data_IF_752428358101
#
_entry.id   IF_752428358101
#
_cell.length_a   1.000
_cell.length_b   1.000
_cell.length_c   1.000
_cell.angle_alpha   90.00
_cell.angle_beta   90.00
_cell.angle_gamma   90.00
#
_symmetry.space_group_name_H-M   'P 1'
#
loop_
_entity.id
_entity.type
_entity.pdbx_description
1 polymer ?
#
# COMPACT_ATOMS: atom_id res chain seq x y z
N UNK A 1 -12.47 30.69 18.70
CA UNK A 1 -11.52 30.24 18.04
C UNK A 1 -12.03 29.42 16.89
N UNK A 2 -10.94 29.75 15.79
CA UNK A 2 -10.85 28.55 14.78
C UNK A 2 -9.12 28.14 14.41
N UNK A 3 -8.82 27.15 14.31
CA UNK A 3 -7.31 27.06 13.76
C UNK A 3 -7.58 26.12 12.31
N UNK A 4 -6.75 26.14 11.70
CA UNK A 4 -6.71 25.62 10.65
C UNK A 4 -6.01 23.91 10.94
N UNK A 5 -6.43 22.67 10.52
CA UNK A 5 -6.13 21.52 10.51
C UNK A 5 -4.37 21.29 10.66
N UNK A 6 -4.08 21.66 9.49
CA UNK A 6 -2.28 21.60 9.56
C UNK A 6 -1.78 22.64 10.04
N UNK A 7 -2.34 23.31 10.80
CA UNK A 7 -1.56 24.31 11.73
C UNK A 7 -1.18 23.34 13.19
N UNK A 8 -2.33 22.87 13.40
CA UNK A 8 -1.92 21.54 14.42
C UNK A 8 -0.82 20.78 15.11
N UNK A 9 0.24 20.04 14.19
CA UNK A 9 1.61 20.29 14.77
C UNK A 9 2.10 21.17 14.92
N UNK A 10 1.96 22.62 14.66
CA UNK A 10 3.20 23.50 14.92
C UNK A 10 2.38 23.74 16.91
N UNK A 11 1.05 23.76 16.86
CA UNK A 11 0.43 24.55 18.03
C UNK A 11 0.67 23.30 18.79
N UNK A 12 1.05 22.15 18.67
CA UNK A 12 1.15 20.83 19.66
C UNK A 12 2.32 20.73 19.90
N UNK A 13 3.28 21.23 18.84
CA UNK A 13 4.81 21.24 18.92
C UNK A 13 5.42 19.67 18.57
N UNK A 14 4.59 19.31 17.54
CA UNK A 14 4.92 18.12 17.10
C UNK A 14 5.93 17.80 16.75
N UNK A 15 7.25 17.23 16.25
CA UNK A 15 8.43 17.04 15.64
C UNK A 15 8.34 15.58 15.26
N UNK A 16 9.45 15.21 14.36
CA UNK A 16 8.86 14.07 13.87
C UNK A 16 9.92 12.78 14.94
N UNK A 17 9.87 12.69 15.77
CA UNK A 17 10.06 11.67 17.37
C UNK A 17 8.54 12.39 17.88
N UNK A 18 7.91 12.66 18.06
CA UNK A 18 6.82 12.71 18.57
C UNK A 18 5.66 13.01 17.95
N UNK A 19 5.72 12.42 16.83
CA UNK A 19 4.24 12.34 15.81
C UNK A 19 3.74 11.05 16.67
N UNK A 20 1.72 11.47 16.97
CA UNK A 20 1.11 10.65 17.43
C UNK A 20 1.13 9.27 16.92
N UNK A 21 1.89 7.98 17.15
CA UNK A 21 1.92 6.75 16.16
C UNK A 21 1.59 5.72 17.11
N UNK A 22 0.24 5.94 17.82
CA UNK A 22 0.04 4.80 19.03
C UNK A 22 -0.89 3.69 18.14
N UNK A 23 -0.21 2.56 17.11
CA UNK A 23 -0.94 1.98 16.06
C UNK A 23 -1.43 0.66 17.17
N UNK A 24 -2.33 -0.41 16.67
CA UNK A 24 -3.05 -0.15 15.75
C UNK A 24 -4.47 1.04 16.22
N UNK A 25 -4.83 1.83 15.55
CA UNK A 25 -6.08 3.06 16.30
C UNK A 25 -7.15 2.63 15.02
N UNK A 26 -6.99 2.15 14.14
CA UNK A 26 -8.33 1.56 13.48
C UNK A 26 -7.93 0.03 13.36
N UNK A 27 -9.16 -0.94 14.02
CA UNK A 27 -9.39 -2.08 13.86
C UNK A 27 -10.22 -2.91 12.84
N UNK A 28 -10.21 -3.93 12.45
CA UNK A 28 -11.02 -4.66 11.40
C UNK A 28 -12.29 -4.84 12.24
N UNK A 29 -13.61 -5.18 11.46
CA UNK A 29 -14.67 -5.73 12.77
C UNK A 29 -14.89 -7.24 11.82
N UNK A 30 -15.12 -7.89 12.74
CA UNK A 30 -15.12 -9.33 13.28
C UNK A 30 -15.87 -10.18 11.89
N UNK A 31 -16.88 -9.77 11.73
CA UNK A 31 -18.07 -9.57 10.41
C UNK A 31 -17.03 -9.04 9.09
N UNK A 32 -16.32 -10.03 8.60
CA UNK A 32 -15.53 -9.38 7.47
C UNK A 32 -15.75 -10.81 6.23
N UNK A 33 -15.57 -10.67 4.83
CA UNK A 33 -14.95 -11.05 3.63
C UNK A 33 -13.56 -11.66 4.02
N UNK A 34 -13.80 -13.40 3.67
CA UNK A 34 -12.21 -14.30 4.04
C UNK A 34 -12.06 -13.78 2.66
N UNK A 35 -10.63 -13.81 2.56
CA UNK A 35 -9.77 -14.41 1.44
C UNK A 35 -9.86 -15.55 0.93
N UNK A 36 -9.92 -15.39 -0.65
CA UNK A 36 -9.60 -16.67 -1.03
C UNK A 36 -9.03 -17.36 -0.91
N UNK A 37 -8.86 -18.78 -0.58
CA UNK A 37 -7.57 -19.66 -0.67
C UNK A 37 -6.65 -19.59 -1.53
N UNK A 38 -5.52 -19.94 0.28
CA UNK A 38 -3.96 -19.17 -1.30
C UNK A 38 -2.82 -19.87 0.05
N UNK A 39 -1.78 -20.49 -0.38
CA UNK A 39 -0.97 -21.23 0.09
C UNK A 39 0.58 -19.77 0.33
N UNK A 40 0.95 -20.42 1.78
CA UNK A 40 2.28 -19.37 1.56
C UNK A 40 2.28 -18.11 2.23
N UNK A 41 2.55 -17.12 1.81
CA UNK A 41 3.06 -15.70 2.22
C UNK A 41 2.42 -14.91 1.42
N UNK A 42 1.23 -14.64 3.05
CA UNK A 42 -0.45 -13.33 1.26
C UNK A 42 0.17 -11.63 1.38
N UNK A 43 0.19 -11.34 -0.06
CA UNK A 43 0.53 -10.24 -0.26
C UNK A 43 -0.78 -9.46 -1.01
N UNK A 44 -1.14 -8.40 -0.22
CA UNK A 44 -1.77 -7.34 -0.93
C UNK A 44 -1.40 -6.49 -1.50
N UNK A 45 -1.86 -5.97 -3.01
CA UNK A 45 -1.32 -5.04 -3.74
C UNK A 45 -2.34 -3.87 -4.27
N UNK A 46 -1.75 -2.79 -4.62
CA UNK A 46 -2.49 -1.70 -5.12
C UNK A 46 -1.64 -0.68 -5.83
N UNK A 47 -1.58 -0.76 -6.92
CA UNK A 47 -0.94 0.04 -8.01
C UNK A 47 -1.34 1.32 -8.49
N UNK A 48 -2.48 1.55 -8.03
CA UNK A 48 -2.84 2.79 -8.72
C UNK A 48 -3.56 3.56 -8.08
N UNK A 49 -3.88 4.90 -8.00
CA UNK A 49 -4.84 6.01 -7.39
C UNK A 49 -6.09 6.02 -8.41
N UNK A 50 -6.91 7.43 -7.76
CA UNK A 50 -7.93 7.60 -8.61
C UNK A 50 -7.64 8.19 -9.68
N UNK A 51 -7.81 7.89 -11.38
CA UNK A 51 -7.71 8.78 -12.13
C UNK A 51 -8.42 10.51 -12.01
N UNK A 52 -9.45 10.58 -11.15
CA UNK A 52 -9.87 11.99 -10.75
C UNK A 52 -8.55 12.97 -10.27
N UNK A 53 -7.95 12.27 -9.86
CA UNK A 53 -6.20 13.33 -9.39
C UNK A 53 -5.43 13.21 -10.01
N UNK A 54 -5.18 14.67 -9.93
CA UNK A 54 -4.47 15.41 -11.49
C UNK A 54 -3.33 15.13 -11.00
N UNK A 55 -2.33 14.23 -9.66
CA UNK A 55 -1.25 13.88 -9.13
C UNK A 55 -1.17 12.24 -9.73
N UNK A 56 -1.91 11.72 -10.64
CA UNK A 56 -2.44 9.98 -10.50
C UNK A 56 -1.37 10.06 -11.65
N UNK A 57 -0.97 10.39 -12.37
CA UNK A 57 -0.18 10.20 -13.43
C UNK A 57 1.24 9.67 -12.95
N UNK A 58 1.14 9.89 -11.74
CA UNK A 58 3.16 10.68 -11.37
C UNK A 58 3.13 9.25 -10.21
N UNK A 59 2.07 9.05 -9.84
CA UNK A 59 2.25 8.52 -8.65
C UNK A 59 1.56 6.58 -8.53
N UNK A 60 1.14 6.45 -9.89
CA UNK A 60 0.46 5.06 -10.38
C UNK A 60 1.55 4.92 -10.88
N UNK A 61 1.22 3.65 -11.27
CA UNK A 61 1.92 2.57 -12.55
C UNK A 61 1.02 1.75 -13.25
N UNK A 62 1.35 1.00 -14.25
CA UNK A 62 0.57 0.21 -14.76
C UNK A 62 1.16 -1.02 -14.51
N UNK A 63 0.33 -2.14 -13.60
CA UNK A 63 0.04 -3.47 -13.19
C UNK A 63 1.46 -4.51 -14.53
N UNK A 64 1.70 -4.07 -15.51
CA UNK A 64 2.86 -4.90 -16.01
C UNK A 64 3.73 -4.72 -15.36
N UNK A 65 4.54 -3.74 -15.07
CA UNK A 65 5.24 -3.40 -14.06
C UNK A 65 5.77 -4.41 -12.88
N UNK A 66 4.90 -4.87 -12.52
CA UNK A 66 4.42 -5.23 -10.76
C UNK A 66 4.11 -7.21 -11.91
N UNK A 67 4.45 -7.07 -12.62
CA UNK A 67 4.17 -8.79 -13.09
C UNK A 67 5.45 -9.62 -12.85
N UNK A 68 6.90 -9.00 -12.55
CA UNK A 68 8.04 -10.04 -12.22
C UNK A 68 7.57 -10.20 -10.45
N UNK A 69 6.97 -9.21 -9.77
CA UNK A 69 6.75 -9.59 -8.29
C UNK A 69 6.27 -10.59 -8.18
N UNK A 70 4.97 -10.83 -9.11
CA UNK A 70 3.78 -12.19 -9.11
C UNK A 70 4.90 -13.12 -9.58
N UNK A 71 5.91 -13.62 -9.60
CA UNK A 71 6.64 -14.57 -9.50
C UNK A 71 7.06 -14.93 -8.15
N UNK A 72 7.49 -13.93 -7.39
CA UNK A 72 8.22 -14.54 -6.36
C UNK A 72 7.28 -15.84 -5.76
N UNK A 73 8.48 -17.18 -5.57
CA UNK A 73 8.16 -17.98 -5.00
C UNK A 73 7.55 -17.84 -3.50
N UNK A 74 5.93 -18.79 -3.02
CA UNK A 74 5.98 -18.86 -1.88
C UNK A 74 5.11 -17.65 -1.59
N UNK A 75 4.86 -16.52 -2.31
CA UNK A 75 3.93 -15.90 -2.12
C UNK A 75 2.42 -16.54 -2.48
N UNK A 76 1.02 -16.02 -2.06
CA UNK A 76 0.07 -15.94 -2.95
C UNK A 76 -0.40 -14.34 -2.93
N UNK A 77 -0.72 -13.75 -4.42
CA UNK A 77 -0.78 -12.23 -4.40
C UNK A 77 -2.44 -11.76 -4.61
N UNK A 78 -3.14 -10.94 -3.79
CA UNK A 78 -4.26 -10.40 -4.04
C UNK A 78 -4.69 -9.47 -4.11
N UNK A 79 -5.29 -8.41 -5.05
CA UNK A 79 -5.97 -7.41 -5.27
C UNK A 79 -6.66 -6.55 -4.54
N UNK A 80 -5.80 -5.36 -3.82
CA UNK A 80 -6.39 -4.51 -2.76
C UNK A 80 -6.52 -3.13 -3.87
N UNK A 81 -6.59 -3.18 -5.34
CA UNK A 81 -6.80 -2.37 -5.99
C UNK A 81 -8.26 -1.62 -6.31
N UNK A 82 -8.85 -0.83 -5.81
CA UNK A 82 -10.16 -0.24 -5.99
C UNK A 82 -9.84 0.45 -7.31
N UNK A 83 -10.97 0.50 -8.04
CA UNK A 83 -11.25 1.29 -8.93
C UNK A 83 -10.81 0.62 -10.93
N UNK A 84 -10.99 1.25 -11.67
CA UNK A 84 -10.45 0.47 -12.83
C UNK A 84 -9.24 -0.04 -13.45
N UNK A 85 -8.50 0.61 -12.23
CA UNK A 85 -7.14 0.35 -13.03
C UNK A 85 -7.06 -1.21 -12.70
N UNK A 86 -7.67 -2.01 -11.88
CA UNK A 86 -8.33 -2.97 -11.78
C UNK A 86 -8.10 -4.23 -12.82
N UNK A 87 -9.03 -3.46 -13.83
CA UNK A 87 -9.60 -4.41 -15.12
C UNK A 87 -8.34 -4.47 -15.85
N UNK A 88 -6.59 -4.01 -15.72
CA UNK A 88 -5.86 -4.52 -15.86
C UNK A 88 -5.37 -5.80 -15.66
N UNK A 89 -5.57 -6.61 -14.39
CA UNK A 89 -5.35 -7.75 -13.80
C UNK A 89 -5.73 -8.80 -15.23
N UNK A 90 -7.56 -8.49 -15.76
CA UNK A 90 -7.79 -9.60 -17.06
C UNK A 90 -6.80 -9.10 -18.73
N UNK A 91 -7.02 -7.72 -18.30
CA UNK A 91 -6.12 -7.41 -19.82
C UNK A 91 -5.07 -7.78 -20.04
N UNK A 92 -4.47 -8.04 -18.58
CA UNK A 92 -2.80 -8.60 -18.51
C UNK A 92 -2.51 -10.15 -18.59
N UNK A 93 -3.73 -10.96 -18.58
CA UNK A 93 -3.81 -12.35 -18.22
C UNK A 93 -2.91 -12.97 -17.24
N UNK A 94 -3.34 -11.78 -15.91
CA UNK A 94 -2.74 -12.65 -14.44
C UNK A 94 -3.98 -12.97 -13.53
N UNK A 95 -5.36 -12.61 -13.95
CA UNK A 95 -6.08 -13.53 -13.12
C UNK A 95 -5.84 -14.91 -12.17
N UNK A 96 -5.19 -15.62 -12.74
CA UNK A 96 -4.23 -16.59 -12.10
C UNK A 96 -3.13 -16.67 -11.00
N UNK A 97 -2.60 -15.39 -11.28
CA UNK A 97 -1.15 -14.85 -10.53
C UNK A 97 -1.50 -14.13 -8.90
N UNK A 98 -2.63 -13.29 -9.80
CA UNK A 98 -3.28 -12.08 -8.61
C UNK A 98 -5.06 -12.32 -8.36
N UNK A 99 -4.86 -12.75 -6.99
CA UNK A 99 -7.02 -12.73 -6.88
C UNK A 99 -7.18 -11.25 -6.69
N UNK A 100 -8.30 -11.19 -7.80
CA UNK A 100 -8.70 -10.04 -7.82
C UNK A 100 -10.40 -9.65 -6.48
N UNK A 101 -9.85 -9.02 -5.94
CA UNK A 101 -10.93 -9.26 -4.61
C UNK A 101 -11.92 -7.55 -4.47
N UNK A 102 -11.61 -6.82 -6.07
CA UNK A 102 -12.92 -5.95 -6.16
C UNK A 102 -14.27 -6.57 -5.52
N UNK A 103 -14.54 -7.95 -6.27
CA UNK A 103 -15.80 -8.49 -5.77
C UNK A 103 -16.29 -8.92 -4.71
N UNK A 104 -15.83 -8.45 -3.73
CA UNK A 104 -15.77 -8.98 -1.89
C UNK A 104 -15.65 -6.87 -1.29
N UNK A 105 -14.98 -6.27 -1.89
CA UNK A 105 -14.17 -5.57 -1.56
C UNK A 105 -14.89 -3.83 -1.71
N UNK A 106 -16.35 -3.94 -1.06
CA UNK A 106 -17.46 -3.02 -1.59
C UNK A 106 -17.13 -1.78 -0.95
N UNK A 107 -16.37 -1.39 0.56
CA UNK A 107 -15.97 -0.35 0.98
C UNK A 107 -14.51 -0.42 2.00
N UNK A 108 -14.55 0.15 2.95
CA UNK A 108 -13.28 0.43 3.85
C UNK A 108 -13.43 -0.76 4.77
N UNK A 109 -14.08 -0.86 5.36
CA UNK A 109 -15.21 -2.20 6.04
C UNK A 109 -14.42 -3.35 6.02
N UNK A 110 -14.82 -4.01 4.62
CA UNK A 110 -14.44 -4.85 3.68
C UNK A 110 -13.03 -5.19 3.69
N UNK A 111 -12.37 -3.97 2.81
CA UNK A 111 -11.19 -3.60 3.08
C UNK A 111 -10.47 -3.90 4.07
N UNK A 112 -10.50 -3.60 5.30
CA UNK A 112 -9.97 -3.59 6.25
C UNK A 112 -10.11 -4.91 6.79
N UNK A 113 -10.66 -5.43 6.75
CA UNK A 113 -11.51 -7.36 6.96
C UNK A 113 -10.19 -7.82 6.15
N UNK A 114 -10.25 -7.67 4.87
CA UNK A 114 -9.15 -8.06 3.71
C UNK A 114 -8.03 -7.92 4.47
N UNK A 115 -7.63 -6.56 4.75
CA UNK A 115 -6.03 -6.38 5.09
C UNK A 115 -5.46 -7.34 6.12
N UNK A 116 -6.78 -7.34 7.11
CA UNK A 116 -6.02 -8.16 8.59
C UNK A 116 -6.13 -9.99 8.76
N UNK A 117 -6.06 -10.00 7.12
CA UNK A 117 -5.90 -11.69 6.67
C UNK A 117 -4.56 -12.04 5.77
N UNK A 118 -4.01 -10.77 5.43
CA UNK A 118 -2.55 -10.71 4.57
C UNK A 118 -1.18 -10.64 5.63
N UNK A 119 -0.03 -10.73 5.57
CA UNK A 119 1.02 -10.47 6.09
C UNK A 119 1.56 -9.71 5.60
N UNK A 120 1.40 -9.26 4.17
CA UNK A 120 2.14 -8.03 4.03
C UNK A 120 1.02 -6.73 3.10
N UNK A 121 0.96 -5.50 2.73
CA UNK A 121 0.55 -4.89 2.13
C UNK A 121 1.74 -4.23 1.31
N UNK A 122 1.82 -4.38 -0.16
CA UNK A 122 2.47 -3.13 -0.96
C UNK A 122 1.72 -2.71 -1.62
N UNK A 123 1.83 -1.25 -1.60
CA UNK A 123 1.23 -0.28 -2.13
C UNK A 123 1.55 0.79 -2.84
N UNK A 124 1.21 1.79 -3.95
CA UNK A 124 1.41 3.22 -3.82
C UNK A 124 1.06 4.01 -2.61
N UNK A 125 1.25 5.32 -2.78
CA UNK A 125 0.66 6.18 -1.46
C UNK A 125 -0.76 6.33 -2.13
N UNK A 126 -1.88 5.50 -1.48
CA UNK A 126 -3.25 5.46 -1.82
C UNK A 126 -4.12 5.46 -0.17
N UNK A 127 -5.38 5.46 -0.14
CA UNK A 127 -6.33 4.69 1.44
C UNK A 127 -5.86 3.64 1.56
N UNK A 128 -5.21 2.42 0.26
CA UNK A 128 -4.94 1.23 1.14
C UNK A 128 -3.60 1.78 1.39
N UNK A 129 -2.63 2.28 1.96
CA UNK A 129 -1.46 2.40 2.30
C UNK A 129 -1.87 2.93 3.66
N UNK A 130 -2.91 4.19 3.91
CA UNK A 130 -3.11 4.64 5.10
C UNK A 130 -4.00 3.51 6.06
N UNK A 131 -5.04 3.02 5.73
CA UNK A 131 -5.57 1.75 6.04
C UNK A 131 -4.65 0.95 6.39
N UNK A 132 -4.00 0.56 5.71
CA UNK A 132 -3.29 -0.75 6.61
C UNK A 132 -1.86 -0.02 7.75
N UNK A 133 -1.44 0.95 7.42
CA UNK A 133 -0.90 1.66 8.42
C UNK A 133 -1.23 1.76 9.60
N UNK A 134 -2.75 2.24 9.63
CA UNK A 134 -3.61 2.71 10.87
C UNK A 134 -3.82 1.55 11.78
N UNK A 135 -4.15 0.36 11.03
CA UNK A 135 -4.45 -0.91 11.29
C UNK A 135 -3.10 -1.80 12.11
N UNK A 136 -1.79 -0.92 11.73
CA UNK A 136 -1.05 -1.38 12.36
C UNK A 136 -0.02 -2.95 11.16
N UNK A 137 -0.74 -3.06 10.41
CA UNK A 137 -0.31 -4.01 9.37
C UNK A 137 0.90 -3.60 8.84
N UNK A 138 1.82 -5.01 8.39
CA UNK A 138 3.09 -4.55 8.02
C UNK A 138 2.99 -4.36 6.67
N UNK A 139 3.46 -3.12 6.11
CA UNK A 139 3.27 -2.27 4.58
C UNK A 139 4.01 -1.82 4.21
N UNK A 140 4.43 -1.97 3.09
CA UNK A 140 5.39 -1.38 2.15
C UNK A 140 4.81 -0.27 1.01
N UNK A 141 5.29 1.04 1.45
CA UNK A 141 4.71 1.64 0.42
C UNK A 141 5.87 2.18 -0.93
N UNK A 142 5.48 2.19 -2.26
CA UNK A 142 5.94 2.48 -3.29
C UNK A 142 6.00 4.03 -3.23
N UNK A 143 7.14 5.09 -3.24
CA UNK A 143 6.87 6.51 -3.04
C UNK A 143 7.65 7.23 -4.72
N UNK A 144 6.48 7.82 -5.67
CA UNK A 144 7.32 8.06 -6.81
C UNK A 144 7.98 9.41 -6.14
N UNK A 145 9.42 9.95 -6.93
CA UNK A 145 10.62 10.62 -6.60
C UNK A 145 10.03 12.17 -6.09
N UNK A 146 8.86 12.33 -6.54
CA UNK A 146 7.96 13.80 -5.70
C UNK A 146 7.27 13.63 -4.87
N UNK A 147 7.19 12.54 -4.02
CA UNK A 147 6.14 11.85 -2.93
C UNK A 147 5.98 13.24 -1.79
N UNK A 148 4.92 13.51 -1.98
CA UNK A 148 4.27 14.42 -0.46
C UNK A 148 5.12 14.53 0.96
N UNK A 149 4.98 15.68 1.21
CA UNK A 149 5.93 16.15 2.47
C UNK A 149 5.78 15.10 3.27
N UNK A 150 4.92 14.17 3.86
CA UNK A 150 4.58 14.02 4.68
C UNK A 150 5.44 12.53 4.79
N UNK A 151 5.66 11.81 3.91
CA UNK A 151 6.47 11.16 3.80
C UNK A 151 8.08 11.10 4.10
N UNK A 152 8.22 12.76 4.39
CA UNK A 152 9.57 13.19 4.70
C UNK A 152 10.54 12.99 3.32
N UNK A 153 11.62 12.96 4.09
CA UNK A 153 12.82 12.96 2.50
C UNK A 153 14.02 12.07 3.34
N UNK A 154 15.02 11.37 2.65
CA UNK A 154 16.20 11.08 3.02
C UNK A 154 15.96 9.37 4.24
N UNK A 155 15.07 9.24 4.49
CA UNK A 155 14.55 7.74 5.28
C UNK A 155 13.59 6.89 4.12
N UNK A 156 13.41 5.74 5.09
CA UNK A 156 12.72 4.50 4.24
C UNK A 156 11.49 4.27 5.32
N UNK A 157 11.39 4.73 6.48
CA UNK A 157 10.28 4.69 7.00
C UNK A 157 9.48 6.06 7.21
N UNK A 158 8.31 5.95 8.14
CA UNK A 158 7.59 6.73 8.29
C UNK A 158 7.11 7.16 10.11
N UNK A 159 7.12 8.39 10.00
CA UNK A 159 6.99 8.46 12.22
C UNK A 159 5.26 8.29 12.10
N UNK A 160 4.42 8.46 11.09
CA UNK A 160 2.61 8.14 11.07
C UNK A 160 3.02 7.16 11.08
N UNK A 161 3.13 5.92 10.79
CA UNK A 161 3.07 4.58 10.75
C UNK A 161 4.01 3.78 11.15
N UNK A 162 4.32 3.29 12.55
CA UNK A 162 5.77 2.86 12.84
C UNK A 162 6.21 1.15 12.39
N UNK A 163 4.91 0.39 11.67
CA UNK A 163 4.91 -1.15 10.77
C UNK A 163 5.16 -0.22 9.49
N UNK A 164 5.38 0.88 8.63
CA UNK A 164 6.13 1.02 7.51
C UNK A 164 6.73 0.72 7.31
N UNK A 165 7.58 0.38 5.78
CA UNK A 165 8.70 0.66 4.94
C UNK A 165 8.45 1.30 4.30
N UNK A 166 9.11 2.26 3.25
CA UNK A 166 9.24 2.98 2.29
C UNK A 166 10.16 2.53 1.38
N UNK A 167 9.79 2.67 -0.11
CA UNK A 167 10.50 2.54 -1.11
C UNK A 167 10.27 3.52 -2.01
N UNK A 168 11.59 3.92 -2.36
CA UNK A 168 11.71 5.41 -2.89
C UNK A 168 11.99 5.17 -4.62
N UNK A 169 11.34 6.17 -5.46
CA UNK A 169 12.09 6.09 -7.05
C UNK A 169 13.06 7.23 -7.11
N UNK A 170 14.70 7.07 -7.02
CA UNK A 170 15.60 8.10 -7.90
C UNK A 170 15.25 8.96 -8.79
N UNK A 171 14.80 8.28 -9.32
CA UNK A 171 13.98 9.03 -10.83
C UNK A 171 12.43 8.99 -11.06
N UNK A 172 11.72 10.01 -11.18
CA UNK A 172 10.58 9.80 -11.16
C UNK A 172 10.07 9.15 -12.84
N UNK A 173 8.63 8.32 -12.14
CA UNK A 173 8.29 7.26 -13.37
C UNK A 173 9.18 5.83 -13.70
N UNK A 174 10.44 5.98 -13.06
CA UNK A 174 11.27 4.23 -12.66
C UNK A 174 11.02 3.59 -11.75
N UNK A 175 9.67 2.99 -11.98
CA UNK A 175 9.08 1.86 -11.58
C UNK A 175 9.51 1.26 -12.24
N UNK A 176 9.91 0.11 -13.10
CA UNK A 176 10.74 -1.15 -13.04
C UNK A 176 12.09 -1.38 -12.08
N UNK A 177 12.55 -0.09 -11.68
CA UNK A 177 13.98 -0.20 -10.98
C UNK A 177 13.55 -0.39 -9.72
N UNK A 178 12.63 0.27 -8.97
CA UNK A 178 12.18 0.08 -7.47
C UNK A 178 11.56 -1.02 -7.25
N UNK A 179 10.82 -1.77 -8.25
CA UNK A 179 10.11 -2.85 -8.19
C UNK A 179 11.19 -4.65 -8.26
N UNK A 180 12.49 -4.33 -8.58
CA UNK A 180 13.68 -4.77 -8.21
C UNK A 180 14.12 -4.83 -7.04
N UNK A 181 14.39 -3.83 -6.20
CA UNK A 181 14.25 -3.58 -4.82
C UNK A 181 13.21 -3.97 -3.98
N UNK A 182 11.98 -4.00 -4.07
CA UNK A 182 10.66 -4.50 -3.55
C UNK A 182 10.78 -6.14 -3.88
N UNK A 183 10.85 -6.77 -5.05
CA UNK A 183 11.24 -7.90 -5.12
C UNK A 183 12.20 -8.75 -4.21
N UNK A 184 13.54 -8.21 -4.30
CA UNK A 184 14.85 -8.52 -3.40
C UNK A 184 14.07 -8.42 -1.89
N UNK A 185 13.71 -7.57 -1.13
CA UNK A 185 13.05 -7.18 0.19
C UNK A 185 11.76 -8.70 0.34
N UNK A 186 10.97 -8.69 -1.03
CA UNK A 186 9.88 -9.87 -0.33
C UNK A 186 10.52 -10.91 -0.77
N UNK A 187 11.41 -11.63 -1.07
CA UNK A 187 11.65 -12.91 -1.17
C UNK A 187 12.67 -12.92 -0.07
N UNK A 188 13.25 -12.21 0.61
CA UNK A 188 13.55 -12.72 2.05
C UNK A 188 12.75 -12.17 3.17
N UNK A 189 11.89 -11.62 3.30
CA UNK A 189 10.77 -11.06 4.05
C UNK A 189 9.37 -12.63 3.65
N UNK A 190 9.43 -13.28 2.40
CA UNK A 190 8.87 -14.79 2.57
C UNK A 190 9.77 -15.61 2.58
N UNK A 191 10.98 -16.16 2.82
CA UNK A 191 11.75 -17.17 3.26
C UNK A 191 11.55 -17.73 4.09
#
# INVERSE_FOLDING_TARGET
MHLPLLSLPGVFGTEPDTVPADIPYITAPSDRPALPDGAGFKVGLAWAGSPANPSDLRRSMDLDVLRPLLDVSRCTFYSLQHGPAGDQIDAAGLSGKLHDLRPVMSDFVAMAGLIGQLDLVISICTSVAHLSGAMGAETWVMLSADADWRWLKDRNDTPWYPTMRLFRQDTLGDWPNMVVDVISALVRRAA
#
